data_IF_864866580540
#
_entry.id   IF_864866580540
#
_cell.length_a   1.000
_cell.length_b   1.000
_cell.length_c   1.000
_cell.angle_alpha   90.00
_cell.angle_beta   90.00
_cell.angle_gamma   90.00
#
_symmetry.space_group_name_H-M   'P 1'
#
loop_
_entity.id
_entity.type
_entity.pdbx_description
1 polymer ?
#
# COMPACT_ATOMS: atom_id res chain seq x y z
N UNK A 1 8.73 -30.06 15.18
CA UNK A 1 9.86 -28.23 15.10
C UNK A 1 8.51 -27.22 15.05
N UNK A 2 9.02 -26.56 16.05
CA UNK A 2 8.53 -25.23 16.21
C UNK A 2 9.15 -23.89 15.04
N UNK A 3 7.93 -23.47 14.63
CA UNK A 3 7.98 -22.36 13.48
C UNK A 3 8.20 -21.31 14.13
N UNK A 4 9.58 -20.77 14.80
CA UNK A 4 9.90 -19.55 15.32
C UNK A 4 9.05 -18.21 14.76
N UNK A 5 8.72 -18.08 13.69
CA UNK A 5 7.71 -17.19 13.00
C UNK A 5 6.71 -17.66 12.29
N UNK A 6 5.62 -18.23 13.37
CA UNK A 6 4.09 -18.54 12.81
C UNK A 6 3.42 -17.88 12.04
N UNK A 7 3.66 -16.37 12.23
CA UNK A 7 2.22 -15.61 12.07
C UNK A 7 2.99 -15.23 11.09
N UNK A 8 4.80 -15.04 10.46
CA UNK A 8 4.98 -14.55 9.10
C UNK A 8 4.82 -15.72 7.90
N UNK A 9 5.14 -16.82 8.40
CA UNK A 9 4.66 -18.13 7.89
C UNK A 9 3.04 -18.04 7.08
N UNK A 10 2.49 -18.08 8.19
CA UNK A 10 0.91 -17.94 7.82
C UNK A 10 0.84 -16.69 6.83
N UNK A 11 1.16 -15.51 7.35
CA UNK A 11 0.84 -14.33 6.67
C UNK A 11 1.38 -14.86 4.89
N UNK A 12 2.74 -15.48 5.12
CA UNK A 12 3.07 -16.03 3.19
C UNK A 12 2.53 -17.32 2.64
N UNK A 13 2.03 -18.05 3.27
CA UNK A 13 1.68 -19.10 2.93
C UNK A 13 0.22 -19.56 3.09
N UNK A 14 -0.45 -18.66 3.82
CA UNK A 14 -2.01 -19.25 3.82
C UNK A 14 -3.08 -17.95 3.86
N UNK A 15 -2.02 -16.75 3.20
CA UNK A 15 -3.12 -15.34 3.26
C UNK A 15 -3.02 -15.01 1.54
N UNK A 16 -4.00 -14.98 1.03
CA UNK A 16 -3.84 -14.23 -0.25
C UNK A 16 -3.11 -12.84 -0.45
N UNK A 17 -2.06 -12.69 -1.42
CA UNK A 17 -1.36 -11.61 -1.42
C UNK A 17 -1.62 -10.91 -2.77
N UNK A 18 -1.67 -9.54 -2.53
CA UNK A 18 -1.03 -8.87 -4.13
C UNK A 18 0.22 -8.50 -3.94
N UNK A 19 1.14 -9.62 -4.40
CA UNK A 19 2.20 -8.85 -4.47
C UNK A 19 3.47 -9.09 -5.29
N UNK A 20 4.07 -8.21 -5.58
CA UNK A 20 4.97 -8.70 -7.19
C UNK A 20 6.21 -10.09 -6.84
N UNK A 21 5.94 -11.38 -7.64
CA UNK A 21 5.99 -12.09 -7.93
C UNK A 21 7.67 -12.81 -7.47
N UNK A 22 8.55 -11.33 -8.52
CA UNK A 22 9.87 -11.54 -8.31
C UNK A 22 10.27 -11.07 -6.74
N UNK A 23 9.70 -10.30 -6.16
CA UNK A 23 9.94 -9.95 -4.57
C UNK A 23 9.51 -10.79 -3.68
N UNK A 24 8.28 -12.09 -3.84
CA UNK A 24 8.16 -12.72 -3.24
C UNK A 24 8.72 -13.77 -3.25
N UNK A 25 9.60 -14.46 -4.63
CA UNK A 25 10.74 -14.87 -4.59
C UNK A 25 11.90 -15.23 -3.99
N UNK A 26 12.16 -13.56 -4.20
CA UNK A 26 13.59 -12.65 -3.67
C UNK A 26 13.12 -12.81 -1.84
N UNK A 27 11.98 -12.96 -1.12
CA UNK A 27 11.35 -12.76 -0.24
C UNK A 27 11.74 -14.53 0.29
N UNK A 28 11.18 -15.82 -0.40
CA UNK A 28 11.45 -16.97 -0.18
C UNK A 28 12.53 -17.47 0.17
N UNK A 29 13.23 -16.89 -0.75
CA UNK A 29 14.83 -17.36 -1.03
C UNK A 29 15.35 -16.50 0.19
N UNK A 30 15.30 -15.63 0.82
CA UNK A 30 16.20 -14.89 1.46
C UNK A 30 15.71 -15.12 2.98
N UNK A 31 14.85 -15.65 2.99
CA UNK A 31 13.83 -16.16 4.43
C UNK A 31 14.02 -17.13 4.87
N UNK A 32 13.09 -17.89 3.30
CA UNK A 32 12.26 -19.41 3.70
C UNK A 32 13.41 -20.19 5.11
N UNK A 33 14.41 -20.39 5.08
CA UNK A 33 15.56 -21.08 5.64
C UNK A 33 15.26 -20.43 6.78
N UNK A 34 15.33 -19.52 7.45
CA UNK A 34 14.81 -18.71 8.45
C UNK A 34 14.08 -18.60 8.66
N UNK A 35 12.65 -18.76 8.51
CA UNK A 35 11.32 -19.01 8.48
C UNK A 35 11.12 -20.61 9.14
N UNK A 36 12.08 -21.18 8.86
CA UNK A 36 12.55 -22.90 8.66
C UNK A 36 13.08 -23.16 10.08
N UNK A 37 13.90 -21.77 10.38
CA UNK A 37 14.49 -22.45 12.17
C UNK A 37 15.94 -21.73 12.23
N UNK A 38 16.45 -20.38 11.28
CA UNK A 38 17.33 -19.90 11.50
C UNK A 38 17.20 -18.59 12.16
N UNK A 39 18.48 -18.19 13.41
CA UNK A 39 18.33 -17.40 14.14
C UNK A 39 18.15 -15.69 12.81
N UNK A 40 16.91 -14.91 13.05
CA UNK A 40 17.10 -13.62 12.60
C UNK A 40 17.50 -12.71 13.80
N UNK A 41 18.38 -11.85 13.77
CA UNK A 41 19.21 -10.76 13.93
C UNK A 41 18.00 -9.41 13.28
N UNK A 42 16.91 -8.76 13.41
CA UNK A 42 16.47 -7.89 12.93
C UNK A 42 16.91 -6.67 13.40
N UNK A 43 17.79 -5.49 13.10
CA UNK A 43 18.28 -4.43 13.69
C UNK A 43 17.55 -3.58 13.15
N UNK A 44 16.64 -2.61 13.90
CA UNK A 44 15.46 -1.44 13.67
C UNK A 44 17.01 -0.20 12.90
N UNK A 45 17.01 0.66 11.60
CA UNK A 45 17.41 1.42 11.35
C UNK A 45 17.15 2.65 11.99
N UNK A 46 17.72 3.63 12.72
CA UNK A 46 17.76 4.64 13.40
C UNK A 46 16.59 5.32 12.59
N UNK A 47 15.42 5.91 12.89
CA UNK A 47 14.53 6.68 12.78
C UNK A 47 13.04 5.97 12.56
N UNK A 48 12.96 4.93 12.96
CA UNK A 48 11.49 4.02 12.83
C UNK A 48 10.69 4.82 14.33
N UNK A 49 9.52 5.63 13.90
CA UNK A 49 8.68 5.92 14.70
C UNK A 49 8.42 4.98 15.74
N UNK A 50 8.85 5.82 17.11
CA UNK A 50 8.35 4.52 18.75
C UNK A 50 7.10 4.33 18.41
N UNK A 51 7.26 2.95 19.07
CA UNK A 51 5.63 2.13 18.74
C UNK A 51 5.19 2.49 20.14
N UNK A 52 3.86 3.11 19.71
CA UNK A 52 2.68 3.66 21.12
C UNK A 52 2.54 1.91 21.13
N UNK A 53 2.68 1.61 22.24
CA UNK A 53 2.39 0.39 22.80
C UNK A 53 1.49 0.73 23.73
N UNK A 54 0.92 -0.14 24.23
CA UNK A 54 -0.09 0.07 25.48
C UNK A 54 0.72 -0.47 26.52
N UNK A 55 0.72 -0.15 27.63
CA UNK A 55 0.96 -0.45 29.39
C UNK A 55 1.74 -1.95 29.29
N UNK A 56 1.01 -2.68 28.56
CA UNK A 56 1.22 -4.31 28.43
C UNK A 56 2.41 -4.70 27.56
N UNK A 57 2.83 -3.57 26.51
CA UNK A 57 3.87 -3.85 25.48
C UNK A 57 3.45 -4.17 24.20
N UNK A 58 1.95 -4.50 24.33
CA UNK A 58 1.33 -4.77 22.83
C UNK A 58 1.01 -4.06 22.25
N UNK A 59 0.58 -3.96 20.74
CA UNK A 59 0.25 -2.76 19.39
C UNK A 59 -0.94 -2.66 20.37
N UNK A 60 -1.07 -1.77 20.01
CA UNK A 60 -2.66 -1.13 20.45
C UNK A 60 -3.50 -0.99 19.10
N UNK A 61 -3.14 -1.55 18.44
CA UNK A 61 -4.24 -1.86 17.16
C UNK A 61 -5.06 -3.04 17.37
N UNK A 62 -6.59 -2.59 17.80
CA UNK A 62 -7.15 -3.67 18.01
C UNK A 62 -8.23 -3.66 16.45
N UNK A 63 -9.19 -4.61 16.53
CA UNK A 63 -9.63 -4.86 15.16
C UNK A 63 -11.23 -4.33 14.86
N UNK A 64 -11.62 -3.03 16.17
CA UNK A 64 -12.40 -2.08 15.26
C UNK A 64 -11.81 -0.64 15.70
N UNK A 65 -11.91 0.18 14.48
CA UNK A 65 -11.55 0.77 14.13
C UNK A 65 -11.16 2.09 14.90
N UNK A 66 -10.60 3.01 14.33
CA UNK A 66 -10.25 4.22 15.22
C UNK A 66 -9.05 4.30 16.50
N UNK A 67 -8.55 2.93 17.22
CA UNK A 67 -7.99 2.57 18.48
C UNK A 67 -6.71 3.02 18.27
N UNK A 68 -6.18 3.73 16.99
CA UNK A 68 -4.51 3.77 17.14
C UNK A 68 -5.08 5.43 16.53
N UNK A 69 -6.09 5.79 16.00
CA UNK A 69 -6.24 7.22 15.90
C UNK A 69 -6.57 8.01 17.02
N UNK A 70 -7.16 7.28 17.95
CA UNK A 70 -7.78 7.94 19.19
C UNK A 70 -6.46 7.99 20.31
N UNK A 71 -5.50 6.96 20.23
CA UNK A 71 -4.12 7.37 20.67
C UNK A 71 -3.15 8.09 20.47
N UNK A 72 -3.07 8.88 18.56
CA UNK A 72 -2.57 9.92 18.56
C UNK A 72 -2.98 11.43 18.97
N UNK A 73 -4.49 11.21 18.66
CA UNK A 73 -5.24 12.20 19.00
C UNK A 73 -5.50 12.76 20.68
N UNK A 74 -5.24 11.52 20.89
CA UNK A 74 -4.95 11.80 22.82
C UNK A 74 -3.84 12.39 23.24
N UNK A 75 -2.64 12.17 22.72
CA UNK A 75 -1.41 12.59 22.78
C UNK A 75 -0.95 14.01 21.90
N UNK A 76 -2.28 14.30 21.52
CA UNK A 76 -1.92 15.80 20.06
C UNK A 76 -0.85 15.79 19.71
N UNK A 77 -0.47 14.41 18.79
CA UNK A 77 0.56 13.96 17.94
C UNK A 77 -0.05 13.56 16.88
N UNK A 78 0.46 14.50 15.31
CA UNK A 78 -0.06 14.28 14.34
C UNK A 78 0.84 12.60 14.22
N UNK A 79 0.69 11.72 12.87
CA UNK A 79 1.02 10.57 12.80
C UNK A 79 1.56 10.46 11.35
N UNK A 80 1.96 11.97 11.20
CA UNK A 80 2.75 12.08 9.64
C UNK A 80 3.53 13.55 9.60
N UNK A 81 3.99 13.92 8.67
CA UNK A 81 5.02 14.65 8.78
C UNK A 81 4.19 15.65 8.12
N UNK A 82 3.99 16.94 8.11
CA UNK A 82 3.52 18.07 7.41
C UNK A 82 5.09 19.09 7.02
N UNK A 83 4.56 19.65 5.85
CA UNK A 83 4.93 20.63 5.29
C UNK A 83 4.21 21.63 5.08
N UNK A 84 4.21 22.97 5.65
CA UNK A 84 2.95 23.92 5.44
C UNK A 84 1.93 23.01 5.76
N UNK A 85 0.99 23.58 5.11
CA UNK A 85 -0.08 22.58 5.51
C UNK A 85 -0.84 21.09 4.61
N UNK A 86 0.44 20.61 4.53
CA UNK A 86 0.31 19.14 3.29
C UNK A 86 1.00 18.43 4.47
N UNK A 87 -0.05 17.19 4.73
CA UNK A 87 0.40 16.26 4.96
C UNK A 87 1.07 14.90 4.03
N UNK A 88 2.29 14.46 4.34
CA UNK A 88 3.18 13.51 3.82
C UNK A 88 3.11 12.25 4.75
N UNK A 89 2.14 11.32 3.65
CA UNK A 89 1.86 9.68 3.85
C UNK A 89 2.78 8.60 3.54
N UNK A 90 3.55 7.98 3.90
CA UNK A 90 4.87 7.54 3.33
C UNK A 90 4.39 5.90 2.97
N UNK A 91 3.88 5.21 1.76
CA UNK A 91 3.39 3.89 1.65
C UNK A 91 4.44 2.95 1.38
N UNK A 92 5.11 2.75 1.67
CA UNK A 92 6.81 1.88 2.03
C UNK A 92 6.41 0.50 1.59
N UNK A 93 6.96 -0.36 1.13
CA UNK A 93 7.68 -1.65 1.34
C UNK A 93 6.70 -2.95 1.17
N UNK A 94 6.32 -3.76 2.07
CA UNK A 94 5.16 -5.01 1.65
C UNK A 94 3.80 -4.23 2.97
N UNK A 95 2.90 -4.25 2.37
CA UNK A 95 1.42 -3.54 2.99
C UNK A 95 0.71 -5.12 3.06
N UNK A 96 0.58 -4.66 4.70
CA UNK A 96 -0.01 -5.95 5.62
C UNK A 96 -1.45 -5.53 6.07
N UNK A 97 -2.09 -6.30 6.92
CA UNK A 97 -3.27 -5.80 7.25
C UNK A 97 -3.33 -5.10 8.47
N UNK A 98 -2.83 -5.79 9.58
CA UNK A 98 -2.69 -5.62 10.84
C UNK A 98 -1.34 -5.56 10.92
N UNK A 99 -0.82 -3.97 11.80
CA UNK A 99 -0.32 -3.71 12.39
C UNK A 99 -0.39 -2.61 13.65
N UNK A 100 0.15 -2.01 14.77
CA UNK A 100 -0.25 -1.29 15.47
C UNK A 100 0.65 -0.11 15.42
N UNK A 101 1.39 -0.28 14.53
CA UNK A 101 2.28 1.33 14.25
C UNK A 101 1.74 2.10 12.55
N UNK A 102 2.49 3.08 12.56
CA UNK A 102 2.24 4.19 11.86
C UNK A 102 3.44 4.31 11.48
N UNK A 103 3.25 4.55 9.69
CA UNK A 103 4.55 4.44 8.83
C UNK A 103 5.31 3.27 8.62
N UNK A 104 6.57 3.09 7.83
CA UNK A 104 7.07 1.88 7.75
C UNK A 104 7.94 1.41 8.85
N UNK A 105 7.35 0.15 9.41
CA UNK A 105 8.63 -0.68 9.97
C UNK A 105 9.04 -1.64 9.55
N UNK A 106 10.38 -1.64 9.70
CA UNK A 106 11.19 -3.18 9.41
C UNK A 106 10.58 -3.43 7.62
N UNK A 107 10.30 -2.92 6.73
CA UNK A 107 10.23 -2.92 5.23
C UNK A 107 8.27 -3.16 5.11
N UNK A 108 8.12 -3.25 6.70
CA UNK A 108 6.24 -3.49 6.16
C UNK A 108 5.52 -2.15 6.59
N UNK A 109 4.23 -1.62 5.63
CA UNK A 109 3.69 -0.80 5.92
C UNK A 109 2.14 -1.01 5.97
N UNK A 110 1.27 -0.99 7.43
CA UNK A 110 -0.12 -1.77 8.10
C UNK A 110 -0.94 -0.75 7.48
N UNK A 111 -1.90 -1.45 6.93
CA UNK A 111 -3.45 -0.54 6.51
C UNK A 111 -4.32 -0.17 7.75
N UNK A 112 -3.62 -0.78 9.11
CA UNK A 112 -3.96 0.19 9.84
C UNK A 112 -4.20 1.11 10.78
N UNK A 113 -2.54 1.59 10.18
CA UNK A 113 -1.65 2.78 10.54
C UNK A 113 -2.14 3.70 9.21
N UNK A 114 -1.98 3.38 8.05
CA UNK A 114 -2.75 4.25 6.95
C UNK A 114 -3.98 4.82 7.38
N UNK A 115 -4.80 4.05 7.25
CA UNK A 115 -6.53 4.72 7.65
C UNK A 115 -6.46 5.22 8.95
N UNK A 116 -5.37 5.03 10.37
CA UNK A 116 -5.47 5.75 11.13
C UNK A 116 -4.83 7.32 10.77
N UNK A 117 -3.62 7.52 9.55
CA UNK A 117 -3.13 8.86 9.33
C UNK A 117 -4.24 9.23 8.36
N UNK A 118 -4.91 8.43 7.34
CA UNK A 118 -6.08 8.79 6.29
C UNK A 118 -6.92 9.56 7.37
N UNK A 119 -7.63 8.88 8.05
CA UNK A 119 -8.54 9.71 9.12
C UNK A 119 -8.53 10.72 10.04
N UNK A 120 -7.53 10.84 10.58
CA UNK A 120 -6.65 11.94 11.12
C UNK A 120 -5.91 13.32 10.75
N UNK A 121 -5.77 13.27 8.83
CA UNK A 121 -5.72 13.92 7.73
C UNK A 121 -6.58 14.33 7.17
N UNK A 122 -7.81 13.77 7.15
CA UNK A 122 -9.35 14.30 6.68
C UNK A 122 -9.95 14.92 7.67
N UNK A 123 -9.46 14.65 9.38
CA UNK A 123 -10.17 15.50 10.51
C UNK A 123 -9.69 16.67 10.44
N UNK A 124 -8.45 16.76 10.20
CA UNK A 124 -7.91 18.24 10.47
C UNK A 124 -7.96 19.29 9.85
N UNK A 125 -8.39 20.24 10.51
CA UNK A 125 -8.37 21.85 9.91
C UNK A 125 -7.03 22.28 9.54
N UNK A 126 -5.78 21.89 9.89
CA UNK A 126 -3.94 22.58 9.32
C UNK A 126 -3.67 21.68 8.30
N UNK A 127 -4.54 20.37 7.66
CA UNK A 127 -4.42 19.68 6.68
C UNK A 127 -5.24 20.06 5.39
N UNK A 128 -4.64 21.08 4.84
CA UNK A 128 -5.04 22.01 3.20
C UNK A 128 -4.95 20.53 2.12
N UNK A 129 -3.82 19.77 1.67
CA UNK A 129 -3.85 18.94 0.71
C UNK A 129 -2.52 17.80 1.61
N UNK A 130 -2.48 15.85 0.97
CA UNK A 130 -2.43 14.79 1.16
C UNK A 130 -1.38 14.63 0.07
N UNK A 131 -0.18 14.38 -0.02
CA UNK A 131 0.94 13.97 -0.34
C UNK A 131 0.88 12.63 -0.16
N UNK A 132 0.71 11.41 -1.03
CA UNK A 132 1.32 10.05 -0.55
C UNK A 132 2.63 9.60 -1.44
N UNK A 133 3.71 9.20 -0.55
CA UNK A 133 4.47 8.92 -1.35
C UNK A 133 4.58 7.42 -1.33
N UNK A 134 4.74 6.37 -2.15
CA UNK A 134 4.70 5.58 -2.30
C UNK A 134 6.58 4.96 -3.07
N UNK A 135 6.96 3.82 -2.91
CA UNK A 135 7.49 2.87 -2.85
C UNK A 135 7.25 1.23 -2.06
N UNK A 136 6.16 0.59 -3.70
CA UNK A 136 5.51 -0.71 -2.44
C UNK A 136 5.79 -1.10 -3.58
N UNK A 137 6.05 -2.97 -3.38
CA UNK A 137 5.41 -3.85 -4.61
C UNK A 137 3.84 -4.68 -4.13
N UNK A 138 3.23 -3.89 -3.36
CA UNK A 138 1.72 -4.51 -2.87
C UNK A 138 2.08 -5.62 -1.78
N UNK A 139 0.72 -6.31 -1.18
CA UNK A 139 0.85 -7.18 0.04
C UNK A 139 0.07 -7.80 0.29
N UNK A 140 -0.94 -7.65 1.44
CA UNK A 140 -1.81 -8.64 1.72
C UNK A 140 -3.08 -7.98 0.65
N UNK A 141 -4.19 -8.91 0.24
CA UNK A 141 -5.34 -8.37 0.42
C UNK A 141 -6.24 -7.90 1.42
N UNK A 142 -6.09 -8.39 2.10
CA UNK A 142 -7.31 -8.18 3.44
C UNK A 142 -6.74 -6.44 4.09
N UNK A 143 -7.93 -5.63 3.74
CA UNK A 143 -7.48 -4.20 4.34
C UNK A 143 -7.26 -3.58 3.36
N UNK A 144 -6.62 -4.10 2.10
CA UNK A 144 -6.34 -2.88 0.38
C UNK A 144 -7.57 -2.32 0.24
N UNK A 145 -8.64 -3.17 -0.20
CA UNK A 145 -9.83 -2.55 -0.56
C UNK A 145 -10.65 -1.14 0.53
N UNK A 146 -10.72 -1.64 1.93
CA UNK A 146 -11.11 -0.90 2.98
C UNK A 146 -9.98 0.85 2.93
N UNK A 147 -8.96 0.35 2.77
CA UNK A 147 -7.86 1.42 2.61
C UNK A 147 -8.10 2.41 1.58
N UNK A 148 -8.13 1.63 0.36
CA UNK A 148 -8.74 2.55 -0.95
C UNK A 148 -9.79 3.17 -0.91
N UNK A 149 -11.11 2.70 -0.12
CA UNK A 149 -12.13 3.68 0.35
C UNK A 149 -11.89 4.56 0.96
N UNK A 150 -10.87 4.57 2.12
CA UNK A 150 -10.73 5.26 2.99
C UNK A 150 -10.03 6.49 1.82
N UNK A 151 -8.46 6.22 1.20
CA UNK A 151 -8.46 7.01 0.88
C UNK A 151 -8.74 8.12 -0.54
N UNK A 152 -9.88 7.38 -1.18
CA UNK A 152 -10.87 7.58 -2.16
C UNK A 152 -11.74 8.92 -1.70
N UNK A 153 -12.33 8.39 0.26
CA UNK A 153 -13.43 9.53 0.66
C UNK A 153 -12.15 10.41 1.35
N UNK A 154 -10.97 10.84 1.25
CA UNK A 154 -10.09 11.57 1.67
C UNK A 154 -9.50 13.17 -0.02
N UNK A 155 -9.92 11.92 -0.78
CA UNK A 155 -9.66 12.62 -2.15
C UNK A 155 -10.57 13.54 -2.87
N UNK A 156 -12.02 13.20 -1.97
CA UNK A 156 -13.34 13.68 -2.66
C UNK A 156 -12.82 14.99 -1.64
N UNK A 157 -12.83 14.90 -0.75
CA UNK A 157 -13.03 15.90 0.39
C UNK A 157 -11.44 17.12 0.57
N UNK A 158 -10.56 16.82 -0.05
CA UNK A 158 -9.30 17.24 0.11
C UNK A 158 -8.38 17.11 -0.96
N UNK A 159 -7.44 17.85 -1.76
CA UNK A 159 -6.63 17.45 -2.70
C UNK A 159 -5.57 16.62 -2.61
N UNK A 160 -5.58 15.60 -3.39
CA UNK A 160 -4.24 14.50 -2.89
C UNK A 160 -3.80 14.11 -3.86
N UNK A 161 -2.51 13.94 -3.90
CA UNK A 161 -1.23 13.17 -5.46
C UNK A 161 -0.56 12.36 -4.27
N UNK A 162 -0.06 11.13 -5.66
CA UNK A 162 0.30 10.09 -5.18
C UNK A 162 1.63 10.70 -5.82
N UNK A 163 2.45 10.32 -5.12
CA UNK A 163 3.88 10.49 -5.79
C UNK A 163 4.83 9.20 -5.89
N UNK A 164 4.70 8.22 -7.03
CA UNK A 164 5.94 7.56 -6.57
C UNK A 164 7.05 7.68 -7.22
N UNK A 165 8.03 7.50 -6.24
CA UNK A 165 9.30 7.40 -6.28
C UNK A 165 10.59 6.26 -6.68
N UNK A 166 9.75 5.51 -6.14
CA UNK A 166 10.09 4.76 -7.60
C UNK A 166 9.10 3.55 -7.92
N UNK A 167 8.27 2.63 -7.22
CA UNK A 167 7.04 1.61 -7.94
C UNK A 167 6.31 1.99 -7.10
N UNK A 168 4.21 1.45 -7.56
CA UNK A 168 3.51 1.24 -7.03
C UNK A 168 3.10 -0.02 -7.99
N UNK A 169 3.30 -1.41 -7.02
CA UNK A 169 2.65 -1.98 -7.92
C UNK A 169 1.54 -2.96 -7.26
N UNK A 170 0.68 -3.54 -7.93
CA UNK A 170 -0.48 -4.51 -7.19
C UNK A 170 -1.66 -3.69 -6.47
N UNK A 171 -1.22 -3.93 -4.92
CA UNK A 171 -2.04 -3.43 -3.62
C UNK A 171 -1.89 -1.78 -3.64
N UNK A 172 -0.48 -1.70 -3.67
CA UNK A 172 0.70 -0.70 -3.86
C UNK A 172 -0.24 0.89 -5.07
N UNK A 173 -0.44 0.31 -6.25
CA UNK A 173 -1.49 0.99 -7.18
C UNK A 173 -2.30 1.05 -6.97
N UNK A 174 -3.37 0.39 -6.19
CA UNK A 174 -4.41 -0.15 -5.61
C UNK A 174 -5.27 1.32 -5.07
N UNK A 175 -4.09 1.72 -4.09
CA UNK A 175 -4.33 2.47 -3.34
C UNK A 175 -3.48 4.07 -4.02
N UNK A 176 -2.67 4.24 -4.37
CA UNK A 176 -2.22 4.88 -5.56
C UNK A 176 -3.00 5.55 -6.46
N UNK A 177 -4.39 4.59 -7.21
CA UNK A 177 -5.18 5.16 -8.13
C UNK A 177 -6.34 6.15 -7.66
N UNK A 178 -6.24 6.21 -6.37
CA UNK A 178 -7.41 6.72 -5.37
C UNK A 178 -7.20 8.19 -5.19
N UNK A 179 -6.22 8.81 -5.41
CA UNK A 179 -5.33 10.10 -5.65
C UNK A 179 -6.05 10.92 -6.78
N UNK A 180 -6.22 12.04 -6.02
CA UNK A 180 -6.29 13.31 -7.76
C UNK A 180 -5.80 12.99 -8.32
N UNK A 181 -4.21 13.12 -8.30
CA UNK A 181 -3.35 12.95 -9.06
C UNK A 181 -2.66 12.10 -8.83
N UNK A 182 -1.54 11.40 -10.31
CA UNK A 182 -0.69 10.34 -10.03
C UNK A 182 0.62 10.63 -10.74
N UNK A 183 1.72 11.18 -10.25
CA UNK A 183 3.37 11.17 -10.50
C UNK A 183 3.95 10.12 -10.76
N UNK A 184 4.59 9.41 -11.86
CA UNK A 184 5.37 8.23 -11.64
C UNK A 184 6.93 8.84 -12.33
N UNK A 185 7.79 8.72 -11.98
CA UNK A 185 9.12 8.97 -12.70
C UNK A 185 9.84 8.07 -13.75
N UNK A 186 11.12 8.84 -14.65
CA UNK A 186 10.81 7.88 -15.66
C UNK A 186 11.42 6.69 -15.74
N UNK A 187 12.06 6.06 -14.85
CA UNK A 187 12.04 4.99 -14.12
C UNK A 187 11.60 4.26 -13.42
N UNK A 188 10.33 4.92 -13.11
CA UNK A 188 9.68 4.11 -11.83
C UNK A 188 8.77 3.29 -12.93
N UNK A 189 7.89 2.21 -12.63
CA UNK A 189 6.58 1.40 -13.00
C UNK A 189 5.37 1.03 -11.67
N UNK A 190 4.79 0.91 -12.59
CA UNK A 190 3.22 0.19 -12.07
C UNK A 190 2.56 -0.33 -12.38
N UNK A 191 1.62 -1.39 -12.24
CA UNK A 191 0.79 -2.41 -12.51
C UNK A 191 0.25 -3.13 -11.35
N UNK A 192 -0.29 -3.95 -12.26
CA UNK A 192 -1.10 -5.39 -11.19
C UNK A 192 -0.41 -6.41 -11.69
N UNK A 193 0.70 -7.08 -11.10
CA UNK A 193 0.98 -8.52 -11.21
C UNK A 193 0.94 -9.44 -10.11
N UNK A 194 0.16 -10.31 -10.41
CA UNK A 194 -0.08 -11.62 -9.11
C UNK A 194 1.30 -12.87 -9.36
N UNK A 195 1.38 -13.25 -8.26
CA UNK A 195 2.43 -14.55 -7.88
C UNK A 195 1.65 -15.77 -8.65
N UNK A 196 2.21 -16.27 -9.59
CA UNK A 196 1.97 -17.84 -10.30
C UNK A 196 2.27 -18.60 -8.92
N UNK A 197 1.75 -19.53 -8.99
CA UNK A 197 1.65 -20.47 -8.20
C UNK A 197 2.73 -21.29 -7.43
N UNK A 198 2.72 -22.64 -6.84
CA UNK A 198 4.22 -23.31 -6.00
C UNK A 198 4.57 -23.79 -6.81
N UNK A 199 6.10 -23.70 -6.96
CA UNK A 199 7.04 -24.40 -7.92
C UNK A 199 7.16 -25.87 -7.65
N UNK A 200 6.97 -26.46 -6.32
CA UNK A 200 6.93 -27.58 -6.04
C UNK A 200 6.20 -28.68 -6.53
N UNK A 201 4.76 -28.71 -6.48
CA UNK A 201 3.91 -29.51 -6.66
C UNK A 201 2.89 -28.83 -7.59
N UNK A 202 2.32 -29.71 -8.83
CA UNK A 202 0.98 -29.39 -9.11
C UNK A 202 -0.50 -29.19 -8.42
N UNK A 203 -1.09 -28.24 -8.72
CA UNK A 203 -2.31 -27.97 -7.92
C UNK A 203 -3.08 -29.18 -8.34
N UNK A 204 -4.22 -30.29 -7.59
CA UNK A 204 -5.14 -30.69 -7.94
C UNK A 204 -6.16 -29.79 -8.66
N UNK A 205 -6.77 -30.32 -9.87
CA UNK A 205 -7.47 -29.63 -10.70
C UNK A 205 -8.76 -28.94 -9.51
N UNK A 206 -9.70 -29.54 -8.79
CA UNK A 206 -10.45 -28.65 -8.10
C UNK A 206 -10.00 -27.62 -6.91
N UNK A 207 -8.84 -27.72 -6.71
CA UNK A 207 -8.04 -26.76 -6.15
C UNK A 207 -7.66 -25.65 -7.12
N UNK A 208 -7.06 -25.71 -7.95
CA UNK A 208 -6.58 -24.78 -8.99
C UNK A 208 -7.86 -23.90 -9.11
N UNK A 209 -9.19 -24.44 -9.85
CA UNK A 209 -10.28 -24.28 -10.40
C UNK A 209 -10.78 -23.46 -9.24
N UNK A 210 -10.76 -23.50 -7.65
CA UNK A 210 -11.54 -22.51 -6.80
C UNK A 210 -10.63 -21.06 -6.70
N UNK A 211 -9.02 -21.22 -6.95
CA UNK A 211 -7.89 -20.32 -6.80
C UNK A 211 -8.01 -19.67 -7.76
N UNK A 212 -8.71 -20.53 -8.56
CA UNK A 212 -8.62 -19.48 -10.04
C UNK A 212 -9.94 -18.72 -10.22
N UNK A 213 -11.29 -19.10 -9.54
CA UNK A 213 -12.27 -18.66 -8.91
C UNK A 213 -12.41 -17.08 -8.46
N UNK A 214 -11.42 -17.28 -7.18
CA UNK A 214 -11.16 -16.00 -6.40
C UNK A 214 -10.14 -15.11 -6.62
N UNK A 215 -9.35 -15.63 -7.40
CA UNK A 215 -8.39 -14.53 -8.50
C UNK A 215 -9.10 -14.00 -9.53
N UNK A 216 -9.67 -14.60 -10.50
CA UNK A 216 -11.24 -13.73 -10.76
C UNK A 216 -11.66 -12.60 -10.30
N UNK A 217 -12.44 -13.24 -8.93
CA UNK A 217 -13.28 -12.52 -8.78
C UNK A 217 -12.40 -11.12 -7.78
N UNK A 218 -11.03 -11.07 -6.96
CA UNK A 218 -10.16 -10.49 -6.59
C UNK A 218 -9.77 -9.08 -7.81
N UNK A 219 -9.36 -9.93 -8.88
CA UNK A 219 -9.45 -8.90 -10.43
C UNK A 219 -10.15 -7.98 -10.82
N UNK A 220 -11.41 -8.79 -10.55
CA UNK A 220 -12.35 -7.88 -11.44
C UNK A 220 -13.07 -6.83 -10.31
N UNK A 221 -12.94 -6.81 -9.08
CA UNK A 221 -12.91 -5.95 -8.26
C UNK A 221 -12.10 -4.84 -7.71
N UNK A 222 -10.74 -5.29 -8.32
CA UNK A 222 -9.71 -4.58 -8.07
C UNK A 222 -9.77 -3.68 -9.15
N UNK A 223 -9.82 -3.91 -10.79
CA UNK A 223 -10.19 -3.35 -11.64
C UNK A 223 -11.28 -2.10 -11.64
N UNK A 224 -12.67 -2.87 -11.00
CA UNK A 224 -13.38 -1.25 -10.48
C UNK A 224 -13.23 -0.63 -9.97
N UNK A 225 -12.24 -0.53 -8.41
CA UNK A 225 -11.66 0.24 -7.55
C UNK A 225 -10.67 0.95 -8.20
N UNK A 226 -9.86 0.40 -9.41
CA UNK A 226 -9.15 1.65 -10.36
C UNK A 226 -9.83 2.13 -10.92
N UNK A 227 -11.00 1.90 -11.67
CA UNK A 227 -11.51 2.58 -12.80
C UNK A 227 -12.24 3.19 -11.68
N UNK A 228 -12.89 3.31 -10.90
CA UNK A 228 -13.48 4.45 -9.80
C UNK A 228 -12.37 5.63 -9.41
N UNK A 229 -10.91 4.81 -8.92
CA UNK A 229 -10.28 6.11 -8.39
C UNK A 229 -9.87 6.92 -9.33
N UNK A 230 -9.35 6.45 -10.80
CA UNK A 230 -9.06 7.21 -12.14
C UNK A 230 -10.42 8.02 -13.21
N UNK A 231 -11.13 7.62 -12.85
CA UNK A 231 -12.34 8.31 -12.80
C UNK A 231 -12.43 7.82 -14.32
N UNK A 232 -12.76 9.07 -15.17
CA UNK A 232 -12.76 9.03 -16.61
C UNK A 232 -11.33 8.69 -17.43
N UNK A 233 -10.09 8.43 -16.62
CA UNK A 233 -8.41 8.26 -17.35
C UNK A 233 -8.90 6.87 -18.32
N UNK A 234 -9.46 5.78 -17.14
CA UNK A 234 -9.36 4.40 -17.60
C UNK A 234 -10.89 3.75 -17.46
N UNK A 235 -11.42 2.61 -17.92
CA UNK A 235 -12.54 2.12 -17.71
C UNK A 235 -12.23 1.09 -16.85
N UNK A 236 -13.30 0.06 -16.32
CA UNK A 236 -13.17 -1.24 -16.02
C UNK A 236 -12.64 -2.08 -16.88
N UNK A 237 -12.76 -2.33 -18.12
CA UNK A 237 -12.74 -3.16 -19.07
C UNK A 237 -11.66 -3.04 -19.31
N UNK A 238 -10.82 -2.06 -19.78
CA UNK A 238 -8.92 -1.55 -19.97
C UNK A 238 -8.36 -1.99 -18.83
N UNK A 239 -9.04 -1.32 -17.86
CA UNK A 239 -8.07 -1.98 -17.01
C UNK A 239 -8.20 -3.75 -16.62
N UNK A 240 -8.88 -3.95 -16.71
CA UNK A 240 -8.99 -5.86 -16.74
C UNK A 240 -8.35 -6.11 -17.80
N UNK A 241 -8.31 -5.34 -19.14
CA UNK A 241 -7.39 -5.51 -20.46
C UNK A 241 -5.65 -5.75 -20.22
N UNK A 242 -5.38 -4.75 -19.27
CA UNK A 242 -4.19 -4.85 -18.92
C UNK A 242 -3.50 -6.26 -18.17
N UNK A 243 -4.22 -6.92 -18.08
CA UNK A 243 -3.77 -8.48 -18.01
C UNK A 243 -3.22 -8.71 -16.30
N UNK A 244 -3.04 -7.87 -15.37
CA UNK A 244 -1.57 -7.50 -14.49
C UNK A 244 -0.40 -7.22 -15.13
N UNK A 245 -0.27 -6.65 -15.92
CA UNK A 245 0.98 -6.10 -16.84
C UNK A 245 1.57 -5.09 -16.07
N UNK A 246 2.70 -5.18 -16.20
CA UNK A 246 4.02 -3.77 -15.86
C UNK A 246 4.18 -3.32 -16.67
N UNK A 247 3.90 -1.98 -16.62
CA UNK A 247 4.04 -1.28 -17.52
C UNK A 247 5.02 0.15 -17.27
N UNK A 248 6.00 0.74 -18.31
CA UNK A 248 6.79 1.67 -18.22
C UNK A 248 5.97 3.29 -17.70
N UNK A 249 6.60 4.10 -17.78
CA UNK A 249 6.36 5.37 -17.51
C UNK A 249 5.19 6.10 -18.36
N UNK A 250 5.84 5.76 -19.77
CA UNK A 250 5.25 6.41 -20.85
C UNK A 250 3.87 5.22 -21.30
N UNK A 251 4.14 4.01 -21.06
CA UNK A 251 2.75 3.48 -21.02
C UNK A 251 1.57 3.48 -20.18
N UNK A 252 2.44 3.62 -18.82
CA UNK A 252 1.46 3.95 -17.96
C UNK A 252 0.44 5.41 -18.09
N UNK A 253 1.03 6.26 -18.24
CA UNK A 253 0.29 7.46 -19.18
C UNK A 253 -0.49 7.37 -19.92
N UNK A 254 -0.26 6.73 -21.16
CA UNK A 254 -1.13 6.67 -22.32
C UNK A 254 -2.18 5.70 -22.31
N UNK A 255 -2.24 5.03 -20.89
CA UNK A 255 -3.30 4.20 -20.72
C UNK A 255 -4.17 4.97 -19.90
N UNK A 256 -3.57 6.01 -19.37
CA UNK A 256 -4.55 6.38 -18.10
C UNK A 256 -4.04 6.04 -16.92
N UNK A 257 -3.26 5.42 -16.31
CA UNK A 257 -2.98 4.79 -14.86
C UNK A 257 -2.31 5.47 -14.34
N UNK A 258 -1.58 6.84 -15.21
CA UNK A 258 -1.14 8.15 -14.28
C UNK A 258 -1.20 8.84 -14.84
N UNK A 259 -1.16 10.27 -14.57
CA UNK A 259 -1.36 11.75 -15.05
C UNK A 259 -0.13 12.11 -15.53
N UNK A 260 1.08 12.00 -15.00
CA UNK A 260 1.91 12.32 -15.73
C UNK A 260 3.67 11.45 -15.13
N UNK A 261 4.66 11.83 -16.11
CA UNK A 261 6.03 11.39 -16.08
C UNK A 261 6.82 13.07 -15.17
N UNK A 262 7.04 12.67 -13.87
CA UNK A 262 7.94 13.91 -13.62
C UNK A 262 9.14 13.71 -12.56
N UNK A 263 9.83 14.67 -12.12
CA UNK A 263 10.84 14.67 -10.87
C UNK A 263 9.92 14.46 -9.64
N UNK A 264 9.96 13.85 -8.75
CA UNK A 264 9.13 13.48 -7.50
C UNK A 264 9.06 14.83 -6.73
N UNK A 265 10.43 15.59 -6.82
CA UNK A 265 10.68 16.79 -5.64
C UNK A 265 9.86 17.88 -6.14
N UNK A 266 10.15 17.76 -7.79
CA UNK A 266 9.65 19.07 -9.07
C UNK A 266 7.97 18.99 -8.36
N UNK A 267 7.29 17.83 -8.07
CA UNK A 267 5.77 17.16 -8.22
C UNK A 267 5.46 17.55 -6.93
N UNK A 268 6.15 17.37 -5.71
CA UNK A 268 5.71 17.72 -4.35
C UNK A 268 5.46 19.15 -4.28
N UNK A 269 6.64 20.14 -4.92
CA UNK A 269 6.53 21.79 -4.99
C UNK A 269 5.83 22.31 -5.49
N UNK A 270 5.10 21.79 -6.64
CA UNK A 270 4.01 22.15 -7.77
C UNK A 270 3.06 22.00 -6.69
N UNK A 271 2.56 20.92 -5.80
CA UNK A 271 1.13 20.43 -5.10
C UNK A 271 1.59 21.25 -3.92
N UNK A 272 2.19 21.85 -3.33
CA UNK A 272 2.31 22.32 -2.17
C UNK A 272 1.85 23.69 -2.66
N UNK A 273 2.55 24.47 -3.57
CA UNK A 273 2.38 25.69 -4.21
C UNK A 273 0.69 25.51 -4.55
N UNK A 274 0.55 24.67 -5.27
CA UNK A 274 -1.36 25.22 -5.95
C UNK A 274 -2.28 24.95 -4.45
N UNK A 275 -1.94 23.88 -3.70
CA UNK A 275 -2.77 23.92 -2.75
C UNK A 275 -2.67 25.29 -1.54
N UNK A 276 -1.48 25.71 -1.60
CA UNK A 276 -1.41 27.33 -0.76
C UNK A 276 -1.88 28.24 -1.64
N UNK A 277 -2.35 28.28 -3.15
CA UNK A 277 -2.67 29.39 -3.49
C UNK A 277 -4.30 29.70 -3.59
N UNK A 278 -4.90 28.47 -3.19
CA UNK A 278 -6.38 28.17 -3.09
C UNK A 278 -6.85 28.22 -1.76
#
# INVERSE_FOLDING_TARGET
MSLRFAQVAQRVFNTPLMYDPRKAEAFLHGLGSRIAGDAVVITNPAGAVDHIAGSDGRPLAGKLGGRLERVYTRHNVLPFAMVENIAIIEVEGTLVHKGGWVGNNSGETSYQGLQAQIAMARKSPQVKGVVFEYDSYGGEVSGAFETAAALAQLSREKPTISILTDFAYSAGYLLASQSRQIVLPRFGGTGEKKAEGNPYEPLGSETAEKWQRQADVMRTEFAGVVAQGRSKRISKAKALATEAGVFDASEAVAMGLVDAIGDPLEAFDAFVSEVNRG
#
